data_IF_138434005741
#
_entry.id   IF_138434005741
#
_cell.length_a   1.000
_cell.length_b   1.000
_cell.length_c   1.000
_cell.angle_alpha   90.00
_cell.angle_beta   90.00
_cell.angle_gamma   90.00
#
_symmetry.space_group_name_H-M   'P 1'
#
loop_
_entity.id
_entity.type
_entity.pdbx_description
1 polymer ?
#
# COMPACT_ATOMS: atom_id res chain seq x y z
N UNK A 1 -14.17 -11.08 17.83
CA UNK A 1 -14.69 -10.85 16.31
C UNK A 1 -16.13 -11.72 16.61
N UNK A 2 -15.61 -12.97 17.22
CA UNK A 2 -16.83 -13.75 17.34
C UNK A 2 -18.17 -13.87 18.22
N UNK A 3 -17.84 -12.20 18.81
CA UNK A 3 -19.65 -12.10 19.66
C UNK A 3 -20.13 -10.55 19.32
N UNK A 4 -19.89 -10.70 17.39
CA UNK A 4 -20.68 -10.21 16.77
C UNK A 4 -21.60 -11.14 15.98
N UNK A 5 -21.34 -12.39 15.79
CA UNK A 5 -22.33 -13.15 14.94
C UNK A 5 -23.31 -13.47 15.83
N UNK A 6 -24.03 -12.82 15.57
CA UNK A 6 -26.00 -13.04 15.44
C UNK A 6 -26.04 -14.21 14.42
N UNK A 7 -26.78 -15.65 14.56
CA UNK A 7 -26.65 -16.32 13.66
C UNK A 7 -27.99 -16.04 12.86
N UNK A 8 -28.38 -15.09 12.82
CA UNK A 8 -30.32 -14.96 12.74
C UNK A 8 -30.80 -15.02 11.20
N UNK A 9 -29.74 -14.79 10.37
CA UNK A 9 -29.27 -15.08 8.68
C UNK A 9 -28.57 -16.14 8.31
N UNK A 10 -28.11 -16.79 9.38
CA UNK A 10 -26.86 -17.87 8.93
C UNK A 10 -27.53 -19.02 7.96
N UNK A 11 -28.71 -19.82 8.39
CA UNK A 11 -29.74 -20.87 7.75
C UNK A 11 -29.71 -20.66 6.91
N UNK A 12 -30.61 -19.91 6.15
CA UNK A 12 -31.04 -18.99 5.21
C UNK A 12 -30.20 -18.67 4.25
N UNK A 13 -28.95 -18.06 4.38
CA UNK A 13 -27.66 -17.95 3.43
C UNK A 13 -27.01 -18.88 3.51
N UNK A 14 -26.72 -20.16 4.37
CA UNK A 14 -26.38 -21.39 4.00
C UNK A 14 -27.00 -22.30 2.63
N UNK A 15 -28.56 -22.14 3.03
CA UNK A 15 -29.38 -22.63 2.04
C UNK A 15 -29.34 -22.24 0.61
N UNK A 16 -28.85 -20.61 0.36
CA UNK A 16 -29.04 -20.12 -0.84
C UNK A 16 -27.52 -19.92 -1.41
N UNK A 17 -26.41 -20.96 -0.93
CA UNK A 17 -25.06 -20.86 -1.38
C UNK A 17 -25.38 -22.49 -1.93
N UNK A 18 -26.44 -23.37 -1.84
CA UNK A 18 -26.52 -24.14 -3.12
C UNK A 18 -26.80 -23.37 -4.70
N UNK A 19 -27.52 -22.51 -4.88
CA UNK A 19 -28.00 -21.95 -5.76
C UNK A 19 -27.21 -21.84 -6.66
N UNK A 20 -27.44 -21.93 -8.14
CA UNK A 20 -26.28 -21.51 -9.29
C UNK A 20 -26.00 -19.97 -9.12
N UNK A 21 -26.81 -19.16 -9.05
CA UNK A 21 -26.90 -17.62 -8.97
C UNK A 21 -26.93 -16.98 -7.65
N UNK A 22 -26.47 -17.53 -6.62
CA UNK A 22 -26.43 -17.61 -4.85
C UNK A 22 -25.81 -16.21 -5.00
N UNK A 23 -24.84 -15.30 -5.60
CA UNK A 23 -24.02 -13.78 -5.63
C UNK A 23 -25.58 -13.37 -5.92
N UNK A 24 -26.17 -12.96 -6.75
CA UNK A 24 -27.22 -12.54 -7.49
C UNK A 24 -28.15 -12.11 -6.91
N UNK A 25 -29.11 -13.60 -6.30
CA UNK A 25 -29.79 -13.43 -5.03
C UNK A 25 -29.67 -13.17 -3.76
N UNK A 26 -28.54 -13.10 -3.30
CA UNK A 26 -28.19 -12.59 -2.21
C UNK A 26 -27.95 -11.18 -2.36
N UNK A 27 -27.38 -10.65 -3.30
CA UNK A 27 -27.55 -9.07 -3.81
C UNK A 27 -28.66 -8.59 -3.63
N UNK A 28 -29.38 -9.30 -4.52
CA UNK A 28 -31.02 -8.61 -4.58
C UNK A 28 -31.99 -8.56 -3.14
N UNK A 29 -31.30 -9.62 -2.57
CA UNK A 29 -32.27 -9.66 -1.38
C UNK A 29 -31.76 -8.82 0.38
N UNK A 30 -30.43 -8.83 -0.26
CA UNK A 30 -29.49 -8.39 1.29
C UNK A 30 -28.66 -6.95 1.25
N UNK A 31 -28.00 -6.74 0.00
CA UNK A 31 -27.76 -5.56 -0.09
C UNK A 31 -28.09 -3.75 0.19
N UNK A 32 -29.32 -4.14 0.07
CA UNK A 32 -30.27 -2.96 0.65
C UNK A 32 -31.23 -3.30 1.69
N UNK A 33 -30.77 -4.32 2.73
CA UNK A 33 -32.31 -4.69 2.85
C UNK A 33 -32.19 -4.19 4.36
N UNK A 34 -33.31 -3.72 4.94
CA UNK A 34 -33.93 -2.81 6.07
C UNK A 34 -32.95 -2.77 7.85
N UNK A 35 -33.12 -4.22 7.66
CA UNK A 35 -32.29 -4.85 8.63
C UNK A 35 -30.54 -4.77 8.64
N UNK A 36 -29.91 -4.09 9.18
CA UNK A 36 -28.48 -3.74 9.52
C UNK A 36 -27.75 -5.28 9.47
N UNK A 37 -28.17 -6.66 10.54
CA UNK A 37 -27.78 -7.65 10.71
C UNK A 37 -27.61 -8.17 9.30
N UNK A 38 -28.97 -8.30 8.69
CA UNK A 38 -28.86 -9.10 6.81
C UNK A 38 -27.47 -8.59 6.37
N UNK A 39 -27.06 -7.36 6.10
CA UNK A 39 -26.54 -6.45 5.61
C UNK A 39 -24.83 -6.81 5.68
N UNK A 40 -24.84 -6.73 7.32
CA UNK A 40 -23.76 -7.51 7.91
C UNK A 40 -23.52 -8.75 7.39
N UNK A 41 -24.14 -9.74 7.74
CA UNK A 41 -23.79 -10.99 7.31
C UNK A 41 -23.42 -11.49 5.74
N UNK A 42 -24.55 -10.36 5.24
CA UNK A 42 -24.24 -10.86 3.60
C UNK A 42 -22.70 -10.03 3.16
N UNK A 43 -21.95 -9.18 3.94
CA UNK A 43 -21.03 -8.50 3.77
C UNK A 43 -20.15 -9.75 4.12
N UNK A 44 -20.10 -10.18 4.83
CA UNK A 44 -19.33 -11.44 5.74
C UNK A 44 -18.87 -12.62 4.42
N UNK A 45 -20.43 -13.41 3.94
CA UNK A 45 -20.88 -14.26 3.38
C UNK A 45 -20.45 -14.25 1.42
N UNK A 46 -20.68 -12.63 1.06
CA UNK A 46 -20.51 -12.33 -0.54
C UNK A 46 -19.12 -13.00 -1.12
N UNK A 47 -19.69 -13.97 -2.23
CA UNK A 47 -18.10 -15.00 -2.58
C UNK A 47 -17.14 -14.49 -3.54
N UNK A 48 -17.50 -13.32 -4.20
CA UNK A 48 -16.30 -12.27 -4.29
C UNK A 48 -16.20 -11.48 -3.89
N UNK A 49 -16.72 -11.09 -2.31
CA UNK A 49 -16.11 -9.93 -1.47
C UNK A 49 -16.90 -9.07 -1.92
N UNK A 50 -17.06 -8.46 -0.55
CA UNK A 50 -17.95 -7.14 -0.34
C UNK A 50 -17.76 -6.31 -1.77
N UNK A 51 -18.71 -5.52 -2.09
CA UNK A 51 -18.66 -4.70 -3.23
C UNK A 51 -18.71 -3.05 -2.41
N UNK A 52 -18.87 -2.17 -4.01
CA UNK A 52 -18.70 -0.64 -3.35
C UNK A 52 -20.07 -0.25 -2.44
N UNK A 53 -21.23 -1.07 -2.92
CA UNK A 53 -22.67 -0.73 -1.55
C UNK A 53 -22.40 -0.66 -0.50
N UNK A 54 -21.44 -1.80 -0.45
CA UNK A 54 -21.31 -2.78 1.18
C UNK A 54 -20.39 -2.00 1.75
N UNK A 55 -19.29 -1.26 1.53
CA UNK A 55 -18.29 -0.26 1.65
C UNK A 55 -18.93 0.81 2.20
N UNK A 56 -19.89 1.34 1.33
CA UNK A 56 -20.83 2.92 1.44
C UNK A 56 -22.09 2.65 2.94
N UNK A 57 -22.32 1.26 3.22
CA UNK A 57 -23.22 1.01 4.31
C UNK A 57 -23.06 2.63 5.13
N UNK A 58 -24.45 2.98 5.13
CA UNK A 58 -24.87 3.78 6.16
C UNK A 58 -24.33 3.63 7.63
N UNK A 59 -24.58 2.13 8.37
CA UNK A 59 -24.17 1.47 9.41
C UNK A 59 -22.25 1.31 8.99
N UNK A 60 -21.62 2.24 10.35
CA UNK A 60 -20.32 1.31 10.26
C UNK A 60 -20.20 0.03 10.22
N UNK A 61 -20.41 -0.40 11.03
CA UNK A 61 -20.33 -1.80 11.29
C UNK A 61 -20.11 -2.57 10.05
N UNK A 62 -21.71 -2.24 9.13
CA UNK A 62 -21.40 -2.86 7.76
C UNK A 62 -20.00 -2.43 6.96
N UNK A 63 -20.00 -1.22 6.98
CA UNK A 63 -19.03 -0.68 6.22
C UNK A 63 -17.57 -1.29 6.31
N UNK A 64 -17.50 -1.75 7.93
CA UNK A 64 -16.14 -2.33 8.40
C UNK A 64 -16.00 -3.78 8.10
N UNK A 65 -17.38 -4.58 8.10
CA UNK A 65 -17.48 -5.79 7.59
C UNK A 65 -17.07 -5.84 5.77
N UNK A 66 -17.54 -5.22 5.18
CA UNK A 66 -17.34 -4.94 3.86
C UNK A 66 -15.66 -4.44 3.12
N UNK A 67 -15.03 -3.91 3.92
CA UNK A 67 -13.89 -3.00 4.00
C UNK A 67 -12.76 -4.53 4.11
N UNK A 68 -13.58 -5.20 5.36
CA UNK A 68 -12.63 -6.27 5.63
C UNK A 68 -12.48 -7.67 4.58
N UNK A 69 -13.45 -7.56 3.84
CA UNK A 69 -13.78 -8.54 3.22
C UNK A 69 -14.26 -8.44 1.48
N UNK A 70 -13.98 -7.13 1.02
CA UNK A 70 -13.78 -7.04 -0.29
C UNK A 70 -12.71 -7.85 -1.05
N UNK A 71 -12.55 -7.48 -2.13
CA UNK A 71 -11.64 -7.82 -3.02
C UNK A 71 -10.83 -6.12 -3.93
N UNK A 72 -11.26 -5.51 -3.27
CA UNK A 72 -11.46 -4.04 -4.07
C UNK A 72 -9.67 -3.51 -3.91
N UNK A 73 -9.01 -3.05 -4.60
CA UNK A 73 -8.17 -2.06 -4.04
C UNK A 73 -8.02 -1.27 -2.67
N UNK A 74 -7.00 -1.08 -2.20
CA UNK A 74 -7.03 -0.51 -0.96
C UNK A 74 -7.64 0.96 -1.36
N UNK A 75 -6.94 1.79 -2.38
CA UNK A 75 -7.54 3.70 -2.40
C UNK A 75 -9.45 3.64 -2.77
N UNK A 76 -10.00 2.47 -3.57
CA UNK A 76 -11.28 2.14 -3.68
C UNK A 76 -11.85 2.00 -2.68
N UNK A 77 -11.10 1.09 -1.69
CA UNK A 77 -12.10 0.50 -0.18
C UNK A 77 -11.95 1.88 0.49
N UNK A 78 -10.79 2.69 0.66
CA UNK A 78 -10.60 3.81 1.75
C UNK A 78 -11.44 4.80 1.33
N UNK A 79 -11.98 5.17 -0.25
CA UNK A 79 -12.52 6.64 -0.50
C UNK A 79 -13.81 6.31 -0.15
N UNK A 80 -14.07 5.11 -0.24
CA UNK A 80 -15.81 4.69 0.24
C UNK A 80 -15.95 4.17 1.40
N UNK A 81 -14.67 4.36 2.55
CA UNK A 81 -15.22 3.82 3.96
C UNK A 81 -15.75 4.81 4.49
N UNK A 82 -17.11 4.32 5.40
CA UNK A 82 -17.92 4.84 6.08
C UNK A 82 -16.90 6.37 6.81
N UNK A 83 -17.18 7.59 7.23
CA UNK A 83 -16.45 8.36 7.94
C UNK A 83 -15.94 8.02 9.37
N UNK A 84 -17.29 7.62 10.61
CA UNK A 84 -16.88 7.57 11.63
C UNK A 84 -15.83 6.63 12.04
N UNK A 85 -15.56 5.65 10.72
CA UNK A 85 -14.27 4.41 11.53
C UNK A 85 -13.18 5.30 11.21
N UNK A 86 -13.22 6.30 10.36
CA UNK A 86 -11.70 7.19 10.30
C UNK A 86 -11.94 7.94 11.46
N UNK A 87 -12.67 8.63 12.09
CA UNK A 87 -13.05 9.46 13.00
C UNK A 87 -12.99 8.84 14.26
N UNK A 88 -13.35 7.86 14.14
CA UNK A 88 -13.34 7.14 15.55
C UNK A 88 -12.42 5.92 16.31
N UNK A 89 -11.28 5.86 17.21
CA UNK A 89 -10.57 5.35 17.41
C UNK A 89 -11.25 3.94 17.75
N UNK A 90 -12.50 3.80 18.32
CA UNK A 90 -12.64 2.03 18.46
C UNK A 90 -13.50 1.72 17.67
N UNK A 91 -14.01 2.43 16.37
CA UNK A 91 -14.16 1.53 15.22
C UNK A 91 -13.05 1.95 14.17
N UNK A 92 -12.10 2.22 14.25
CA UNK A 92 -10.50 2.34 13.06
C UNK A 92 -9.79 0.70 13.81
N UNK A 93 -10.08 0.82 15.00
CA UNK A 93 -9.42 -0.84 15.71
C UNK A 93 -10.00 -1.74 14.75
N UNK A 94 -11.39 -1.39 14.58
CA UNK A 94 -11.68 -2.87 13.74
C UNK A 94 -11.36 -3.31 12.46
N UNK A 95 -10.89 -2.10 11.65
CA UNK A 95 -9.67 -2.46 10.33
C UNK A 95 -8.94 -2.22 10.30
N UNK A 96 -7.75 -2.18 11.55
CA UNK A 96 -6.20 -2.24 11.43
C UNK A 96 -5.57 -3.13 10.68
N UNK A 97 -6.08 -4.54 11.46
CA UNK A 97 -5.32 -5.71 10.54
C UNK A 97 -5.45 -5.92 9.00
N UNK A 98 -6.79 -5.28 8.45
CA UNK A 98 -6.86 -5.57 7.12
C UNK A 98 -6.13 -4.60 6.39
N UNK A 99 -6.08 -3.10 7.27
CA UNK A 99 -5.01 -2.07 6.85
C UNK A 99 -3.82 -2.31 7.20
N UNK A 100 -3.33 -2.65 7.89
CA UNK A 100 -1.49 -3.45 8.03
C UNK A 100 -1.96 -4.38 6.51
N UNK A 101 -2.52 -5.48 6.39
CA UNK A 101 -2.01 -5.71 5.04
C UNK A 101 -2.42 -5.23 4.08
N UNK A 102 -3.29 -4.31 3.57
CA UNK A 102 -3.15 -3.49 2.76
C UNK A 102 -1.67 -3.21 2.57
N UNK A 103 -1.22 -1.95 3.28
CA UNK A 103 -0.17 -1.06 3.32
C UNK A 103 1.00 -1.63 2.79
N UNK A 104 1.04 -2.79 3.79
CA UNK A 104 2.45 -4.05 3.35
C UNK A 104 2.31 -4.15 1.65
N UNK A 105 0.87 -4.65 1.13
CA UNK A 105 1.50 -4.67 -0.11
C UNK A 105 1.39 -3.30 -0.88
N UNK A 106 1.04 -2.21 -0.88
CA UNK A 106 1.15 -1.00 -1.05
C UNK A 106 2.84 -0.47 -0.95
N UNK A 107 3.39 -1.09 -0.04
CA UNK A 107 5.06 -0.23 -0.05
C UNK A 107 5.80 -1.24 -0.35
N UNK A 108 5.65 -2.76 -0.98
CA UNK A 108 6.15 -3.55 -1.33
C UNK A 108 5.91 -3.19 -3.32
N UNK A 109 5.28 -2.79 -3.52
CA UNK A 109 4.80 -2.64 -4.84
C UNK A 109 4.19 -1.26 -5.69
N UNK A 110 3.08 -0.54 -4.83
CA UNK A 110 2.49 1.05 -5.15
C UNK A 110 2.51 1.85 -4.59
N UNK A 111 3.77 2.28 -4.49
CA UNK A 111 4.05 3.80 -3.63
C UNK A 111 2.76 4.92 -3.72
N UNK A 112 2.36 4.94 -5.49
CA UNK A 112 1.71 6.32 -5.72
C UNK A 112 0.01 5.43 -5.11
N UNK A 113 -0.47 4.76 -5.00
CA UNK A 113 -1.80 4.36 -4.49
C UNK A 113 -1.62 4.65 -3.04
N UNK A 114 -0.37 4.10 -2.49
CA UNK A 114 -0.08 4.50 -0.43
C UNK A 114 -0.08 6.05 -0.71
N UNK A 115 0.60 7.11 -1.43
CA UNK A 115 0.17 8.16 -1.27
C UNK A 115 -0.92 8.87 -1.48
N UNK A 116 -2.44 8.15 -2.33
CA UNK A 116 -3.57 9.16 -2.67
C UNK A 116 -4.26 7.93 -1.52
N UNK A 117 -3.83 7.23 -0.79
CA UNK A 117 -4.43 6.53 0.49
C UNK A 117 -4.05 7.37 1.86
N UNK A 118 -3.19 7.57 1.80
CA UNK A 118 -2.47 8.46 2.84
C UNK A 118 -2.86 9.94 3.13
N UNK A 119 -3.90 10.31 1.85
CA UNK A 119 -4.17 11.83 1.74
C UNK A 119 -5.87 11.63 2.23
N UNK A 120 -5.85 10.70 1.79
CA UNK A 120 -7.59 10.12 2.57
C UNK A 120 -7.47 9.61 3.67
N UNK A 121 -7.18 8.85 4.38
CA UNK A 121 -6.72 8.78 5.87
C UNK A 121 -5.31 8.65 6.70
N UNK A 122 -4.91 9.79 6.62
CA UNK A 122 -3.35 9.91 7.31
C UNK A 122 -3.18 9.57 8.84
N UNK A 123 -4.20 9.16 9.49
CA UNK A 123 -4.75 8.89 10.87
C UNK A 123 -3.61 7.15 10.57
N UNK A 124 -3.47 6.57 9.56
CA UNK A 124 -3.25 5.86 9.84
C UNK A 124 -1.25 5.50 9.23
N UNK A 125 -0.73 7.05 9.03
CA UNK A 125 0.68 6.67 8.37
C UNK A 125 1.62 6.04 9.76
N UNK A 126 1.11 5.97 10.61
CA UNK A 126 1.76 5.02 11.54
C UNK A 126 2.09 3.74 10.78
N UNK A 127 0.70 3.48 10.70
CA UNK A 127 0.63 1.99 9.98
C UNK A 127 1.49 1.72 8.77
N UNK A 128 1.17 2.24 7.66
CA UNK A 128 2.20 2.58 6.95
C UNK A 128 3.52 2.72 7.41
N UNK A 129 4.10 3.48 7.84
CA UNK A 129 5.57 3.64 8.49
C UNK A 129 5.94 2.54 9.00
N UNK A 130 5.26 1.58 10.07
CA UNK A 130 5.41 0.10 10.68
C UNK A 130 5.85 -0.80 9.63
N UNK A 131 4.98 -0.72 8.32
CA UNK A 131 4.85 -1.92 7.43
C UNK A 131 6.09 -1.45 6.50
N UNK A 132 6.86 -0.24 6.30
CA UNK A 132 8.05 -0.27 5.54
C UNK A 132 9.25 -0.87 6.23
N UNK A 133 8.89 -0.33 7.83
CA UNK A 133 10.43 -0.72 8.83
C UNK A 133 10.16 -2.37 9.09
N UNK A 134 9.01 -2.89 9.36
CA UNK A 134 8.48 -4.35 9.47
C UNK A 134 8.14 -5.35 8.58
N UNK A 135 7.44 -4.78 8.05
CA UNK A 135 6.81 -5.71 6.58
C UNK A 135 8.12 -6.54 6.45
N UNK A 136 7.02 -7.54 5.70
CA UNK A 136 7.98 -8.72 4.67
C UNK A 136 7.82 -7.96 3.42
N UNK A 137 8.84 -8.50 2.79
CA UNK A 137 9.19 -7.64 1.37
C UNK A 137 8.78 -9.01 0.58
N UNK A 138 7.92 -9.42 -0.17
CA UNK A 138 6.93 -10.45 -1.02
C UNK A 138 7.46 -10.20 -2.54
N UNK A 139 7.26 -9.40 -3.07
CA UNK A 139 7.96 -8.53 -4.50
C UNK A 139 9.07 -8.23 -5.04
N UNK A 140 9.73 -8.41 -6.17
CA UNK A 140 11.08 -7.83 -6.58
C UNK A 140 10.53 -6.33 -7.03
N UNK A 141 10.15 -6.03 -6.96
CA UNK A 141 9.23 -4.41 -7.73
C UNK A 141 10.15 -3.88 -6.37
N UNK A 142 10.86 -2.65 -7.79
CA UNK A 142 11.32 -1.32 -6.88
C UNK A 142 10.36 0.08 -6.59
N UNK A 143 10.83 0.64 -5.83
CA UNK A 143 9.52 1.70 -5.63
C UNK A 143 9.82 2.52 -6.63
N UNK A 144 9.19 3.54 -7.19
CA UNK A 144 9.28 4.89 -8.29
C UNK A 144 9.41 5.89 -7.00
N UNK A 145 11.07 6.64 -7.76
CA UNK A 145 11.44 7.53 -7.04
C UNK A 145 10.80 8.74 -6.64
N UNK A 146 9.63 9.34 -7.37
CA UNK A 146 9.18 10.11 -6.89
C UNK A 146 7.86 10.34 -5.56
N UNK A 147 7.42 8.63 -5.93
CA UNK A 147 6.54 8.45 -5.42
C UNK A 147 6.83 8.11 -3.81
N UNK A 148 8.14 7.48 -3.72
CA UNK A 148 8.93 7.10 -2.00
C UNK A 148 9.14 8.67 -1.66
N UNK A 149 10.04 9.67 -2.17
CA UNK A 149 9.98 10.88 -2.16
C UNK A 149 9.06 11.80 -1.33
N UNK A 150 7.37 11.70 -2.19
CA UNK A 150 5.94 12.12 -1.48
C UNK A 150 5.88 11.16 -0.24
N UNK A 151 6.21 10.43 -0.32
CA UNK A 151 5.93 9.19 1.41
C UNK A 151 6.81 9.80 2.00
N UNK A 152 8.29 9.94 2.05
CA UNK A 152 9.21 10.79 2.42
C UNK A 152 8.58 11.99 3.77
N UNK A 153 8.05 12.58 2.50
CA UNK A 153 7.78 13.86 3.21
C UNK A 153 6.26 14.11 3.83
N UNK A 154 5.93 12.83 3.92
CA UNK A 154 4.79 13.01 4.77
C UNK A 154 5.14 11.78 5.87
N UNK A 155 5.91 11.26 5.90
CA UNK A 155 6.27 10.22 6.99
C UNK A 155 7.80 10.97 7.91
N UNK A 156 8.21 12.44 8.03
CA UNK A 156 8.99 12.84 8.01
C UNK A 156 9.31 13.03 9.67
N UNK A 157 8.16 12.92 10.62
CA UNK A 157 8.17 12.91 11.94
C UNK A 157 8.64 11.35 12.31
N UNK A 158 8.58 10.38 11.49
CA UNK A 158 8.92 9.36 11.56
C UNK A 158 9.88 8.84 11.24
N UNK A 159 11.25 9.63 10.52
CA UNK A 159 12.34 9.11 10.01
C UNK A 159 13.57 8.74 10.90
N UNK A 160 13.65 7.49 11.11
CA UNK A 160 14.77 6.94 12.10
C UNK A 160 15.55 6.27 10.91
N UNK A 161 17.21 5.48 11.16
CA UNK A 161 17.70 4.73 10.64
C UNK A 161 17.34 3.66 10.14
N UNK A 162 16.00 3.34 11.11
CA UNK A 162 15.53 1.80 10.69
C UNK A 162 14.83 2.56 9.86
N UNK A 163 13.96 3.46 9.76
CA UNK A 163 13.01 3.86 7.92
C UNK A 163 14.16 4.14 6.81
N UNK A 164 15.16 4.42 6.75
CA UNK A 164 16.14 4.96 6.13
C UNK A 164 16.51 3.22 5.42
N UNK A 165 16.69 2.66 6.17
CA UNK A 165 17.43 0.80 5.72
C UNK A 165 16.34 0.26 5.18
N UNK A 166 15.59 0.43 5.67
CA UNK A 166 14.00 -0.21 4.90
C UNK A 166 13.42 0.36 3.78
N UNK A 167 13.48 1.73 3.36
CA UNK A 167 13.25 2.53 2.35
C UNK A 167 14.34 1.96 1.08
N UNK A 168 16.01 2.09 1.53
CA UNK A 168 16.75 1.41 0.44
C UNK A 168 16.41 -0.02 0.11
N UNK A 169 15.99 -0.49 0.74
CA UNK A 169 15.20 -2.54 0.38
C UNK A 169 14.51 -2.06 -0.47
N UNK A 170 13.69 -1.37 -0.51
CA UNK A 170 13.03 -0.75 -1.92
C UNK A 170 13.11 -0.19 -2.94
N UNK A 171 14.86 0.33 -3.23
CA UNK A 171 15.18 1.19 -4.18
C UNK A 171 15.82 0.07 -5.07
N UNK A 172 16.09 0.92 -6.28
CA UNK A 172 17.26 -0.04 -6.92
C UNK A 172 18.66 0.03 -6.25
N UNK A 173 19.05 -1.09 -6.25
CA UNK A 173 20.87 -1.32 -6.27
C UNK A 173 21.86 -1.05 -7.42
N UNK A 174 22.82 -0.97 -7.89
CA UNK A 174 23.92 -0.99 -8.78
C UNK A 174 24.31 -2.37 -9.09
N UNK A 175 24.21 -3.28 -7.91
CA UNK A 175 25.26 -4.64 -8.06
C UNK A 175 25.03 -5.57 -9.36
N UNK A 176 24.10 -5.13 -10.06
CA UNK A 176 23.85 -6.37 -10.99
C UNK A 176 23.44 -5.27 -12.34
N UNK A 177 24.06 -3.94 -12.33
CA UNK A 177 23.81 -2.99 -13.38
C UNK A 177 24.90 -3.64 -14.57
N UNK A 178 25.14 -3.14 -15.55
CA UNK A 178 25.47 -3.18 -16.61
C UNK A 178 25.80 -1.32 -16.46
N UNK A 179 27.39 -1.10 -17.06
CA UNK A 179 27.78 0.10 -17.54
C UNK A 179 26.57 1.12 -17.91
N UNK A 180 26.20 0.52 -18.91
CA UNK A 180 25.34 1.38 -19.59
C UNK A 180 23.68 1.23 -18.66
N UNK A 181 23.55 0.31 -18.41
CA UNK A 181 22.20 0.46 -17.54
C UNK A 181 22.31 1.45 -16.05
N UNK A 182 23.83 1.50 -15.48
CA UNK A 182 23.63 2.70 -14.58
C UNK A 182 23.68 3.89 -15.27
N UNK A 183 24.39 4.09 -16.32
CA UNK A 183 24.78 5.71 -17.27
C UNK A 183 22.80 6.23 -17.55
N UNK A 184 22.32 5.31 -18.13
CA UNK A 184 20.67 5.55 -17.95
C UNK A 184 19.91 6.04 -17.21
N UNK A 185 20.39 4.82 -15.71
CA UNK A 185 19.54 5.07 -14.75
C UNK A 185 20.43 6.33 -13.99
N UNK A 186 21.80 6.68 -14.30
CA UNK A 186 21.89 8.10 -13.54
C UNK A 186 21.44 9.15 -13.99
N UNK A 187 21.33 9.06 -15.54
CA UNK A 187 21.05 10.19 -16.09
C UNK A 187 19.42 10.99 -15.80
N UNK A 188 19.03 9.33 -15.96
CA UNK A 188 17.48 9.91 -15.78
C UNK A 188 17.03 9.97 -14.28
N UNK A 189 17.71 9.63 -13.50
CA UNK A 189 18.00 10.55 -11.63
C UNK A 189 18.47 11.90 -11.29
N UNK A 190 19.50 12.27 -12.81
CA UNK A 190 19.08 13.19 -13.14
C UNK A 190 18.91 14.51 -13.78
N UNK A 191 17.61 14.08 -14.44
CA UNK A 191 16.54 14.67 -14.95
C UNK A 191 15.60 14.98 -14.21
N UNK A 192 15.22 14.17 -13.11
CA UNK A 192 13.84 14.09 -12.41
C UNK A 192 14.56 14.36 -10.86
N UNK A 193 16.04 14.52 -10.66
CA UNK A 193 16.48 15.20 -9.00
C UNK A 193 15.94 16.28 -8.48
N UNK A 194 15.13 17.07 -8.90
CA UNK A 194 14.44 18.64 -8.07
C UNK A 194 13.16 17.53 -7.93
N UNK A 195 12.23 16.55 -8.73
CA UNK A 195 10.91 15.97 -7.73
C UNK A 195 11.71 14.82 -6.68
N UNK A 196 13.17 14.28 -6.38
CA UNK A 196 13.39 13.19 -5.65
C UNK A 196 13.86 14.02 -4.38
N UNK A 197 13.47 13.55 -3.33
CA UNK A 197 14.32 13.35 -2.21
C UNK A 197 16.01 13.13 -1.96
N UNK A 198 16.18 14.15 -1.08
CA UNK A 198 18.19 14.47 -1.05
C UNK A 198 18.31 12.72 -0.53
N UNK A 199 17.57 12.12 0.27
CA UNK A 199 17.87 10.61 1.10
C UNK A 199 17.60 9.49 -0.04
N UNK A 200 17.05 9.94 -0.89
CA UNK A 200 16.99 8.79 -1.92
C UNK A 200 18.69 9.02 -3.14
N UNK A 201 18.44 10.56 -3.28
CA UNK A 201 19.34 10.92 -4.17
C UNK A 201 20.74 10.43 -3.40
N UNK A 202 21.02 10.49 -2.40
CA UNK A 202 22.52 10.71 -1.66
C UNK A 202 22.68 8.89 -1.50
N UNK A 203 21.63 8.30 -1.30
CA UNK A 203 21.35 6.26 -1.55
C UNK A 203 22.11 6.01 -3.00
N UNK A 204 21.49 6.63 -4.27
CA UNK A 204 22.28 6.56 -5.68
C UNK A 204 23.68 6.91 -5.34
N UNK A 205 23.91 8.16 -5.06
CA UNK A 205 25.34 8.38 -5.20
C UNK A 205 26.15 7.29 -4.19
N UNK A 206 25.96 7.30 -3.38
CA UNK A 206 26.57 6.03 -2.76
C UNK A 206 26.74 4.85 -3.31
N UNK A 207 25.37 4.56 -3.78
CA UNK A 207 26.02 3.15 -4.67
C UNK A 207 26.39 3.14 -5.60
N UNK A 208 26.45 4.06 -6.51
CA UNK A 208 27.62 4.55 -7.54
C UNK A 208 29.02 5.09 -7.08
N UNK A 209 29.55 5.01 -6.13
CA UNK A 209 30.64 5.19 -5.63
C UNK A 209 30.65 3.87 -4.78
N UNK A 210 30.14 2.99 -4.47
CA UNK A 210 30.76 1.53 -4.41
C UNK A 210 30.64 0.83 -5.70
N UNK A 211 29.80 0.61 -7.02
CA UNK A 211 29.95 0.75 -8.21
C UNK A 211 31.52 0.72 -8.73
N UNK A 212 31.92 1.98 -8.52
CA UNK A 212 33.58 2.37 -9.05
C UNK A 212 34.21 1.41 -8.59
N UNK A 213 34.25 1.72 -7.09
CA UNK A 213 35.09 0.47 -5.97
C UNK A 213 35.24 -0.76 -6.63
N UNK A 214 34.21 -1.61 -6.39
CA UNK A 214 34.30 -2.94 -6.85
C UNK A 214 34.45 -3.05 -8.25
N UNK A 215 33.78 -2.47 -9.05
CA UNK A 215 34.49 -2.91 -10.61
C UNK A 215 35.82 -2.01 -11.49
N UNK A 216 36.06 -3.05 -12.08
CA UNK A 216 37.65 -2.48 -12.82
C UNK A 216 37.52 -2.09 -14.51
N UNK A 217 37.17 -0.73 -14.14
CA UNK A 217 36.56 -0.10 -15.30
C UNK A 217 37.37 0.56 -15.65
N UNK A 218 37.45 1.46 -17.56
CA UNK A 218 38.48 1.92 -17.88
C UNK A 218 39.03 3.39 -17.44
N UNK A 219 39.69 3.89 -17.13
CA UNK A 219 40.18 5.34 -16.71
C UNK A 219 39.11 6.04 -16.83
N UNK A 220 38.04 6.26 -18.22
CA UNK A 220 37.59 7.27 -19.06
C UNK A 220 36.36 7.38 -18.45
N UNK A 221 35.43 5.42 -18.17
CA UNK A 221 34.30 5.28 -17.84
C UNK A 221 33.97 5.17 -16.41
N UNK A 222 35.56 5.46 -15.57
CA UNK A 222 35.50 5.98 -13.93
C UNK A 222 35.02 6.89 -13.66
N UNK A 223 35.64 8.20 -14.50
CA UNK A 223 35.84 9.63 -14.66
C UNK A 223 34.17 9.49 -15.24
N UNK A 224 33.21 9.42 -15.91
CA UNK A 224 32.16 9.99 -16.46
C UNK A 224 31.21 9.48 -16.13
N UNK A 225 31.28 8.23 -14.90
CA UNK A 225 30.17 7.55 -13.91
C UNK A 225 30.40 8.27 -12.45
N UNK A 226 31.97 8.85 -12.11
CA UNK A 226 31.97 9.64 -11.37
C UNK A 226 31.04 11.28 -11.43
N UNK A 227 31.35 11.61 -12.18
CA UNK A 227 30.80 12.99 -12.74
C UNK A 227 29.09 12.83 -12.82
N UNK A 228 28.21 11.61 -13.10
CA UNK A 228 26.93 11.44 -13.32
C UNK A 228 26.68 11.56 -11.90
N UNK A 229 27.35 10.41 -10.68
CA UNK A 229 27.26 10.34 -9.68
C UNK A 229 27.20 11.62 -8.66
N UNK A 230 28.11 12.74 -9.29
CA UNK A 230 28.36 14.08 -8.60
C UNK A 230 27.25 14.95 -8.97
N UNK A 231 26.83 14.72 -10.17
CA UNK A 231 25.57 15.76 -10.09
C UNK A 231 24.14 15.22 -9.90
N UNK A 232 24.18 14.26 -9.04
CA UNK A 232 22.54 14.12 -8.29
C UNK A 232 22.51 14.98 -6.86
N UNK A 233 23.49 15.71 -7.05
CA UNK A 233 23.32 17.00 -5.69
C UNK A 233 23.36 18.22 -5.96
#
# INVERSE_FOLDING_TARGET
MEELFNLTYKQEVEELKEEDDFEAIGDEKYLNHPDMEARLYWAFCRPNGSCEIQIQDIDPLVSIMAFNHSKLNALKRFSLLHKDVIEKENLRVKIKNRTRMLFRALIDDDFSELNKVLDIVPVFLDVAVDQLKNGRKWNDIFADEIEASKFIKKAEIFMDESFKNALYFKLKNYSEFSLEKLKEHLEEMIEKKEMIDNIILDYYKNEGIKYLEKNNLHILQKMLIKKLTEKLK
#
